data_IF_511194159085
#
_entry.id   IF_511194159085
#
_cell.length_a   1.000
_cell.length_b   1.000
_cell.length_c   1.000
_cell.angle_alpha   90.00
_cell.angle_beta   90.00
_cell.angle_gamma   90.00
#
_symmetry.space_group_name_H-M   'P 1'
#
loop_
_entity.id
_entity.type
_entity.pdbx_description
1 polymer ?
#
# COMPACT_ATOMS: atom_id res chain seq x y z
N UNK A 1 -10.02 -2.00 6.13
CA UNK A 1 -10.32 -2.04 7.14
C UNK A 1 -9.36 -2.28 8.40
N UNK A 2 -7.86 -2.68 7.96
CA UNK A 2 -7.27 -3.46 8.73
C UNK A 2 -6.58 -2.34 10.01
N UNK A 3 -7.40 -1.36 10.10
CA UNK A 3 -7.18 0.32 10.71
C UNK A 3 -7.95 0.06 12.46
N UNK A 4 -8.02 0.68 13.48
CA UNK A 4 -8.37 0.60 14.51
C UNK A 4 -9.95 1.40 13.95
N UNK A 5 -10.20 1.93 13.32
CA UNK A 5 -11.37 2.49 13.39
C UNK A 5 -12.32 1.90 12.40
N UNK A 6 -12.13 0.49 12.50
CA UNK A 6 -13.10 -0.47 11.99
C UNK A 6 -12.90 -1.27 13.21
N UNK A 7 -12.36 -1.40 14.41
CA UNK A 7 -12.36 -2.40 15.68
C UNK A 7 -14.02 -2.77 15.64
N UNK A 8 -14.97 -1.93 15.84
CA UNK A 8 -16.50 -2.14 16.52
C UNK A 8 -17.42 -2.51 15.32
N UNK A 9 -16.80 -2.29 13.93
CA UNK A 9 -18.11 -3.27 13.00
C UNK A 9 -16.94 -3.95 11.85
N UNK A 10 -15.61 -4.47 12.23
CA UNK A 10 -14.93 -5.31 11.07
C UNK A 10 -16.17 -6.40 10.72
N UNK A 11 -15.83 -6.85 11.34
CA UNK A 11 -17.35 -8.38 11.61
C UNK A 11 -18.75 -7.97 10.41
N UNK A 12 -19.12 -6.84 10.58
CA UNK A 12 -20.20 -6.18 9.72
C UNK A 12 -19.67 -6.08 8.50
N UNK A 13 -18.67 -5.45 8.48
CA UNK A 13 -17.87 -5.39 6.73
C UNK A 13 -17.59 -6.56 6.08
N UNK A 14 -16.64 -7.59 6.69
CA UNK A 14 -16.37 -9.08 6.53
C UNK A 14 -17.80 -9.75 5.99
N UNK A 15 -18.94 -9.73 6.76
CA UNK A 15 -20.10 -10.02 6.55
C UNK A 15 -20.51 -9.72 5.33
N UNK A 16 -20.66 -8.32 4.62
CA UNK A 16 -20.55 -7.81 3.46
C UNK A 16 -20.30 -7.99 2.57
N UNK A 17 -18.99 -8.50 2.68
CA UNK A 17 -17.75 -8.95 2.05
C UNK A 17 -18.67 -10.81 1.54
N UNK A 18 -18.94 -11.18 2.22
CA UNK A 18 -18.83 -12.88 1.99
C UNK A 18 -20.24 -13.07 1.26
N UNK A 19 -21.44 -12.25 1.57
CA UNK A 19 -22.85 -12.34 1.17
C UNK A 19 -22.86 -11.42 -0.05
N UNK A 20 -21.58 -11.40 -0.87
CA UNK A 20 -21.69 -10.49 -1.95
C UNK A 20 -22.31 -8.99 -2.57
N UNK A 21 -22.49 -8.28 -0.98
CA UNK A 21 -22.61 -6.98 -1.05
C UNK A 21 -21.63 -6.08 -1.44
N UNK A 22 -20.39 -6.73 -1.40
CA UNK A 22 -18.89 -6.22 -1.71
C UNK A 22 -18.65 -6.80 -2.40
N UNK A 23 -18.52 -6.95 -3.74
CA UNK A 23 -18.62 -7.80 -4.76
C UNK A 23 -16.73 -8.19 -4.88
N UNK A 24 -16.08 -6.92 -4.57
CA UNK A 24 -14.43 -6.85 -4.20
C UNK A 24 -13.68 -5.93 -3.61
N UNK A 25 -12.70 -6.39 -2.60
CA UNK A 25 -12.01 -5.65 -1.89
C UNK A 25 -10.37 -5.36 -1.64
N UNK A 26 -9.70 -3.94 -2.16
CA UNK A 26 -8.52 -4.30 -2.05
C UNK A 26 -7.97 -3.05 -1.03
N UNK A 27 -7.27 -4.23 0.28
CA UNK A 27 -6.92 -3.75 1.31
C UNK A 27 -5.91 -2.82 1.17
N UNK A 28 -5.41 -1.82 1.58
CA UNK A 28 -4.48 -0.96 0.81
C UNK A 28 -3.41 -1.05 2.30
N UNK A 29 -2.07 -0.85 2.52
CA UNK A 29 -1.12 -1.18 3.47
C UNK A 29 -0.24 0.26 2.89
N UNK A 30 0.08 1.04 3.82
CA UNK A 30 0.23 2.66 3.92
C UNK A 30 2.11 2.36 4.69
N UNK A 31 2.61 0.84 5.08
CA UNK A 31 3.82 1.17 5.40
C UNK A 31 3.81 -0.73 5.70
N UNK A 32 5.07 -0.86 5.93
CA UNK A 32 5.88 -2.50 6.17
C UNK A 32 4.51 -3.12 7.36
N UNK A 33 4.68 -2.64 8.59
CA UNK A 33 3.62 -3.61 9.78
C UNK A 33 1.79 -2.84 9.48
N UNK A 34 1.21 -2.10 8.62
CA UNK A 34 0.02 -2.30 7.80
C UNK A 34 -0.46 -2.89 6.87
N UNK A 35 0.98 -2.92 6.17
CA UNK A 35 0.83 -3.76 4.59
C UNK A 35 0.48 -5.34 5.44
N UNK A 36 1.03 -5.90 6.51
CA UNK A 36 1.45 -7.43 6.83
C UNK A 36 -0.18 -7.12 7.71
N UNK A 37 -0.67 -6.28 8.31
CA UNK A 37 -1.85 -6.20 8.97
C UNK A 37 -3.07 -6.18 7.45
N UNK A 38 -2.88 -5.54 6.55
CA UNK A 38 -3.96 -5.92 5.56
C UNK A 38 -3.77 -7.30 5.06
N UNK A 39 -2.31 -7.51 4.78
CA UNK A 39 -2.56 -9.33 4.27
C UNK A 39 -3.32 -9.83 5.31
N UNK A 40 -2.94 -9.94 6.92
CA UNK A 40 -3.95 -11.24 7.76
C UNK A 40 -5.67 -10.54 7.42
N UNK A 41 -5.72 -9.59 7.30
CA UNK A 41 -6.86 -9.32 7.09
C UNK A 41 -7.73 -9.54 5.87
N UNK A 42 -7.33 -9.90 4.87
CA UNK A 42 -7.68 -10.55 3.87
C UNK A 42 -7.44 -11.90 3.74
N UNK A 43 -6.80 -12.50 4.11
CA UNK A 43 -5.91 -13.89 3.70
C UNK A 43 -6.81 -14.98 3.81
N UNK A 44 -7.80 -15.07 4.23
CA UNK A 44 -9.09 -15.90 4.18
C UNK A 44 -10.45 -15.70 3.92
N UNK A 45 -10.28 -14.44 3.26
CA UNK A 45 -11.39 -13.72 2.67
C UNK A 45 -11.20 -14.02 1.05
N UNK A 46 -12.69 -14.94 0.79
CA UNK A 46 -12.71 -15.05 -0.53
C UNK A 46 -11.95 -13.73 -1.82
N UNK A 47 -13.46 -13.26 -1.36
CA UNK A 47 -12.94 -11.46 -3.13
C UNK A 47 -12.25 -10.63 -1.87
N UNK A 48 -11.07 -10.65 -1.53
CA UNK A 48 -10.32 -9.64 -0.72
C UNK A 48 -9.01 -9.93 -0.76
N UNK A 49 -8.32 -8.78 -1.62
CA UNK A 49 -7.06 -8.88 -1.78
C UNK A 49 -6.31 -7.59 -1.18
N UNK A 50 -4.98 -7.49 -1.29
CA UNK A 50 -4.47 -6.35 -0.55
C UNK A 50 -3.13 -6.29 -1.58
N UNK A 51 -2.43 -4.62 -1.08
CA UNK A 51 -1.62 -4.08 -1.63
C UNK A 51 -0.83 -3.87 -0.78
N UNK A 52 0.65 -3.38 -0.66
CA UNK A 52 1.66 -3.54 0.06
C UNK A 52 2.91 -2.19 -0.58
N UNK A 53 2.98 -0.86 0.08
CA UNK A 53 3.93 0.04 0.08
C UNK A 53 4.39 0.56 1.42
N UNK A 54 4.68 2.02 0.93
CA UNK A 54 4.93 2.90 1.90
C UNK A 54 3.97 4.18 1.27
N UNK A 55 3.60 4.69 2.05
CA UNK A 55 2.94 5.98 1.75
C UNK A 55 3.81 7.27 2.36
N UNK A 56 3.85 7.96 1.08
CA UNK A 56 5.31 9.31 1.15
C UNK A 56 4.95 9.93 2.28
N UNK A 57 4.22 10.34 3.55
CA UNK A 57 4.77 10.35 4.88
C UNK A 57 5.36 9.44 5.63
N UNK A 58 5.72 8.22 5.25
CA UNK A 58 6.61 7.43 6.49
C UNK A 58 7.88 7.29 5.51
N UNK A 59 8.05 8.08 4.43
CA UNK A 59 9.10 7.54 3.87
C UNK A 59 10.53 7.39 3.94
N UNK A 60 10.58 8.00 4.90
CA UNK A 60 11.50 8.71 6.08
C UNK A 60 12.21 7.88 6.50
N UNK A 61 11.68 6.54 6.93
CA UNK A 61 12.08 5.17 7.36
C UNK A 61 12.44 3.90 6.95
N UNK A 62 12.08 4.63 5.57
CA UNK A 62 12.17 2.97 4.44
C UNK A 62 13.57 2.58 4.25
N UNK A 63 13.88 1.88 4.55
CA UNK A 63 15.74 1.19 4.26
C UNK A 63 15.67 -0.03 3.48
N UNK A 64 16.52 -0.67 3.48
CA UNK A 64 16.77 -1.82 2.68
C UNK A 64 15.46 -3.06 3.21
N UNK A 65 15.71 -3.12 4.64
CA UNK A 65 15.20 -4.13 5.08
C UNK A 65 13.15 -4.15 4.99
N UNK A 66 13.02 -3.05 4.94
CA UNK A 66 11.37 -2.76 4.59
C UNK A 66 11.47 -2.69 3.23
N UNK A 67 12.40 -2.52 2.42
CA UNK A 67 11.47 -3.42 0.49
C UNK A 67 12.21 -4.80 0.90
N UNK A 68 12.90 -4.97 1.41
CA UNK A 68 12.98 -7.06 1.63
C UNK A 68 11.61 -7.63 2.30
N UNK A 69 11.04 -6.44 3.33
CA UNK A 69 10.28 -7.16 4.09
C UNK A 69 8.52 -6.65 3.40
N UNK A 70 8.52 -5.72 2.31
CA UNK A 70 7.61 -5.91 1.04
C UNK A 70 7.58 -6.49 0.60
N UNK A 71 8.55 -7.06 -0.85
CA UNK A 71 8.76 -7.97 -1.24
C UNK A 71 8.03 -9.39 -0.89
N UNK A 72 9.01 -9.85 0.66
CA UNK A 72 8.19 -10.76 0.81
C UNK A 72 6.91 -10.85 0.73
N UNK A 73 5.92 -9.87 1.43
CA UNK A 73 4.84 -10.16 1.41
C UNK A 73 4.06 -9.27 0.16
N UNK A 74 4.66 -9.04 -0.80
CA UNK A 74 4.15 -9.41 -1.85
C UNK A 74 4.26 -10.61 -2.77
N UNK A 75 4.74 -11.54 -2.19
CA UNK A 75 5.08 -12.66 -2.72
C UNK A 75 4.35 -13.29 -2.06
N UNK A 76 3.40 -12.87 -1.61
CA UNK A 76 2.16 -13.69 -0.93
C UNK A 76 0.74 -13.68 -1.74
N UNK A 77 0.20 -15.29 -1.65
CA UNK A 77 -1.17 -14.98 -2.20
C UNK A 77 -1.90 -13.64 -1.57
N UNK A 78 -2.58 -13.31 -2.92
CA UNK A 78 -3.83 -11.84 -2.85
C UNK A 78 -3.01 -10.61 -2.73
N UNK A 79 -1.64 -10.41 -2.93
CA UNK A 79 -0.73 -9.70 -3.47
C UNK A 79 -1.08 -9.46 -4.80
N UNK A 80 -1.51 -8.61 -5.02
CA UNK A 80 -2.59 -7.70 -6.28
C UNK A 80 -2.00 -6.14 -6.80
N UNK A 81 -1.22 -5.21 -5.79
CA UNK A 81 -0.46 -3.96 -6.15
C UNK A 81 0.73 -3.81 -5.44
N UNK A 82 1.77 -3.39 -5.53
CA UNK A 82 2.39 -1.97 -4.83
C UNK A 82 1.69 -0.56 -4.67
N UNK A 83 1.25 -0.50 -3.18
CA UNK A 83 1.09 0.57 -2.63
C UNK A 83 0.43 0.54 -1.74
N UNK A 84 -0.10 1.90 -0.92
CA UNK A 84 -0.07 3.11 -1.68
C UNK A 84 1.34 3.92 -1.60
N UNK A 85 1.61 4.31 -2.51
CA UNK A 85 3.52 4.92 -2.85
C UNK A 85 3.14 6.16 -3.51
N UNK A 86 4.08 7.24 -3.70
CA UNK A 86 3.93 8.42 -4.25
C UNK A 86 4.65 9.44 -3.55
N UNK A 87 3.85 10.52 -4.29
CA UNK A 87 4.28 12.19 -2.87
C UNK A 87 3.45 13.03 -2.36
N UNK A 88 3.65 13.30 -1.24
CA UNK A 88 2.65 14.25 -0.50
C UNK A 88 3.70 15.25 -0.14
N UNK A 89 3.09 16.39 -0.92
CA UNK A 89 4.52 17.66 -1.03
C UNK A 89 3.26 18.95 0.17
N UNK A 90 1.52 18.12 0.39
CA UNK A 90 1.00 19.54 1.12
C UNK A 90 0.99 19.27 2.30
N UNK A 91 1.08 18.11 3.44
CA UNK A 91 1.81 17.59 4.61
C UNK A 91 2.78 17.78 4.52
N UNK A 92 3.52 17.30 4.08
CA UNK A 92 5.15 17.28 3.98
C UNK A 92 5.76 16.53 5.38
N UNK A 93 4.96 15.63 5.32
CA UNK A 93 5.55 14.54 6.63
C UNK A 93 7.18 14.28 6.96
N UNK A 94 7.30 13.49 5.71
CA UNK A 94 8.43 13.19 5.40
C UNK A 94 9.47 14.05 4.18
N UNK A 95 10.85 14.39 4.69
CA UNK A 95 11.27 15.48 3.45
C UNK A 95 11.71 14.77 1.76
N UNK A 96 11.37 15.89 1.26
CA UNK A 96 10.69 15.68 -0.10
C UNK A 96 11.50 14.08 -0.74
N UNK A 97 13.08 14.68 -0.57
CA UNK A 97 14.17 13.70 -1.17
C UNK A 97 13.52 12.66 -0.37
N UNK A 98 13.20 12.46 0.64
CA UNK A 98 13.45 10.63 1.12
C UNK A 98 11.74 10.26 0.67
N UNK A 99 10.97 11.44 0.09
CA UNK A 99 9.78 11.07 -0.18
C UNK A 99 10.13 10.18 -2.02
N UNK A 100 10.87 11.14 -3.01
CA UNK A 100 11.32 10.76 -4.11
C UNK A 100 12.13 9.63 -4.49
N UNK A 101 12.76 8.92 -3.33
CA UNK A 101 13.73 7.96 -2.95
C UNK A 101 12.88 6.71 -2.86
N UNK A 102 11.57 6.64 -1.85
CA UNK A 102 11.09 5.56 -1.84
C UNK A 102 10.29 5.33 -2.35
N UNK A 103 9.80 6.68 -3.45
CA UNK A 103 8.72 6.73 -4.59
C UNK A 103 9.92 5.60 -5.38
N UNK A 104 10.91 5.92 -5.82
CA UNK A 104 11.21 5.28 -7.12
C UNK A 104 12.17 3.93 -6.85
N UNK A 105 12.22 3.53 -5.47
CA UNK A 105 12.49 1.84 -4.96
C UNK A 105 11.32 1.24 -5.18
N UNK A 106 10.04 1.73 -4.66
CA UNK A 106 9.25 0.98 -5.01
C UNK A 106 8.34 1.17 -6.36
N UNK A 107 9.00 1.58 -7.24
CA UNK A 107 8.28 1.76 -8.60
C UNK A 107 9.54 0.40 -9.29
N UNK A 108 10.38 0.43 -8.97
CA UNK A 108 11.44 -0.62 -8.83
C UNK A 108 11.17 -1.99 -8.50
N UNK A 109 10.89 -1.66 -7.59
CA UNK A 109 10.13 -3.45 -6.84
C UNK A 109 8.82 -3.86 -7.89
N UNK A 110 7.99 -2.88 -7.93
CA UNK A 110 6.81 -3.27 -8.92
C UNK A 110 6.90 -3.59 -10.56
N UNK A 111 8.08 -2.92 -10.80
CA UNK A 111 8.85 -3.46 -12.09
C UNK A 111 9.18 -4.48 -12.09
N UNK A 112 9.91 -4.95 -10.70
CA UNK A 112 11.10 -6.17 -10.64
C UNK A 112 9.44 -7.22 -10.84
N UNK A 113 8.55 -7.03 -9.72
CA UNK A 113 7.53 -8.25 -9.55
C UNK A 113 6.39 -8.21 -10.16
N UNK A 114 6.75 -7.65 -11.50
CA UNK A 114 5.49 -7.56 -12.80
C UNK A 114 3.96 -7.06 -12.13
N UNK A 115 3.97 -6.76 -10.65
CA UNK A 115 2.72 -5.92 -10.69
C UNK A 115 2.18 -4.42 -10.65
N UNK A 116 1.10 -3.96 -11.03
CA UNK A 116 0.88 -2.55 -10.77
C UNK A 116 0.83 -2.00 -9.70
N UNK A 117 0.86 -0.50 -9.68
CA UNK A 117 0.89 0.81 -8.57
C UNK A 117 -0.27 1.00 -8.03
N UNK A 118 -0.48 1.43 -6.89
CA UNK A 118 -1.55 2.39 -6.06
C UNK A 118 -0.74 3.76 -5.99
N UNK A 119 -1.10 4.60 -6.69
CA UNK A 119 -0.19 5.74 -6.36
C UNK A 119 -1.14 6.99 -5.74
N UNK A 120 -1.07 7.54 -4.81
CA UNK A 120 -0.78 8.64 -3.80
C UNK A 120 -0.23 9.78 -4.40
N UNK A 121 -1.02 11.11 -4.69
CA UNK A 121 -0.46 11.88 -5.48
C UNK A 121 -1.44 13.36 -4.79
N UNK A 122 -0.27 14.14 -3.99
CA UNK A 122 -1.11 15.24 -3.31
C UNK A 122 -0.51 16.86 -3.79
N UNK A 123 -0.83 17.61 -4.16
CA UNK A 123 0.16 18.88 -4.63
C UNK A 123 1.78 18.37 -4.99
N UNK A 124 1.57 17.62 -6.24
CA UNK A 124 3.25 17.02 -6.30
C UNK A 124 2.67 16.29 -8.16
N UNK A 125 1.32 16.71 -8.44
CA UNK A 125 1.18 16.14 -9.95
C UNK A 125 2.27 16.03 -10.81
N UNK A 126 3.26 16.67 -11.03
CA UNK A 126 4.38 17.25 -12.45
C UNK A 126 5.91 15.97 -11.68
N UNK A 127 5.80 16.18 -10.58
CA UNK A 127 6.78 15.35 -9.49
C UNK A 127 6.78 14.02 -9.76
N UNK A 128 5.50 13.64 -9.63
CA UNK A 128 4.62 12.20 -9.45
C UNK A 128 4.76 11.65 -11.07
N UNK A 129 4.24 12.54 -11.96
CA UNK A 129 4.35 12.02 -13.39
C UNK A 129 5.76 11.96 -13.70
N UNK A 130 6.64 12.89 -13.89
CA UNK A 130 7.87 12.37 -13.90
C UNK A 130 8.96 11.76 -13.44
N UNK A 131 8.42 11.20 -12.09
CA UNK A 131 8.85 9.52 -11.59
C UNK A 131 8.76 8.85 -11.86
N UNK A 132 7.32 8.41 -12.25
CA UNK A 132 7.26 6.90 -13.26
C UNK A 132 7.55 7.20 -14.88
N UNK A 133 7.97 7.97 -15.06
CA UNK A 133 8.21 7.93 -17.04
C UNK A 133 9.72 7.91 -16.88
#
# INVERSE_FOLDING_TARGET
>A
MSFPQFDNDRESVIAQIEENAISLLIEVGTNVEDSRRAYETVRELKNAFFSAGVHPHDSSGLDAEGIRSLESLLSREKAVAVGEIGLDFFRNLSPADSQFKAFKEQLLMAAKLDLPIIVHVRDAYPEAYKTIL
#
